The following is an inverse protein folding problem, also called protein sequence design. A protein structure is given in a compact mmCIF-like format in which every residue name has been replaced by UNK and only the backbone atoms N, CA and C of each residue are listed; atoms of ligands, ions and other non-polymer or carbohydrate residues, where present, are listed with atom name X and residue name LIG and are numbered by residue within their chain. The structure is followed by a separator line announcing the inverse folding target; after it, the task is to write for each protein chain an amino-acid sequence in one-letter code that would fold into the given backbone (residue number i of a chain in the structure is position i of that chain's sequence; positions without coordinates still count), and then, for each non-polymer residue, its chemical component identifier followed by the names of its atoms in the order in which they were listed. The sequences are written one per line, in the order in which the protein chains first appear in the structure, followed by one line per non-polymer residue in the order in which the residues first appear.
data_IF_240698487401
#
_entry.id   IF_240698487401
#
_cell.length_a   1.000
_cell.length_b   1.000
_cell.length_c   1.000
_cell.angle_alpha   90.00
_cell.angle_beta   90.00
_cell.angle_gamma   90.00
#
_symmetry.space_group_name_H-M   'P 1'
#
loop_
_entity.id
_entity.type
_entity.pdbx_description
1 polymer ?
#
# COMPACT_ATOMS: atom_id res chain seq x y z
N UNK A 1 -2.11 -1.19 -1.02
CA UNK A 1 -2.77 -1.91 -1.96
C UNK A 1 -2.33 -3.37 -2.03
N UNK A 2 -3.22 -4.06 -2.20
CA UNK A 2 -2.65 -5.20 -2.07
C UNK A 2 -1.17 -6.00 -2.75
N UNK A 3 -0.31 -6.55 -2.06
CA UNK A 3 1.54 -7.17 -1.77
C UNK A 3 0.84 -7.57 -3.57
N UNK A 4 2.10 -7.71 -4.12
CA UNK A 4 2.39 -9.05 -5.21
C UNK A 4 2.16 -10.30 -5.04
N UNK A 5 2.48 -10.40 -3.28
CA UNK A 5 2.50 -11.66 -2.60
C UNK A 5 1.07 -12.42 -2.07
N UNK A 6 -0.28 -11.02 -1.44
CA UNK A 6 -0.96 -11.24 -1.21
C UNK A 6 -2.33 -12.07 -2.56
N UNK A 7 -1.67 -10.83 -3.85
CA UNK A 7 -2.32 -10.99 -5.04
C UNK A 7 -2.19 -12.68 -5.11
N UNK A 8 -1.04 -12.65 -5.74
CA UNK A 8 -0.43 -14.27 -6.01
C UNK A 8 -1.14 -15.36 -5.39
N UNK A 9 -1.30 -15.19 -3.97
CA UNK A 9 -2.20 -16.33 -2.80
C UNK A 9 -3.63 -16.47 -3.53
N UNK A 10 -4.16 -15.00 -3.23
CA UNK A 10 -5.52 -15.00 -3.53
C UNK A 10 -6.01 -15.54 -5.31
N UNK A 11 -5.43 -14.88 -5.54
CA UNK A 11 -5.52 -15.67 -7.45
C UNK A 11 -5.22 -17.21 -7.71
N UNK A 12 -4.29 -17.60 -7.18
CA UNK A 12 -4.35 -19.28 -6.70
C UNK A 12 -5.28 -20.17 -6.59
N UNK A 13 -5.38 -19.68 -5.20
CA UNK A 13 -6.64 -20.04 -4.65
C UNK A 13 -7.74 -19.53 -4.97
N UNK A 14 -8.41 -19.04 -5.86
CA UNK A 14 -9.58 -18.35 -6.30
C UNK A 14 -9.71 -18.65 -7.84
N UNK A 15 -8.72 -19.33 -8.21
CA UNK A 15 -8.81 -18.96 -9.77
C UNK A 15 -9.53 -17.48 -10.43
N UNK A 16 -8.85 -16.85 -9.99
CA UNK A 16 -9.48 -15.56 -10.69
C UNK A 16 -8.65 -14.37 -11.07
N UNK A 17 -8.67 -13.13 -11.77
CA UNK A 17 -7.83 -12.06 -11.58
C UNK A 17 -8.52 -11.23 -10.40
N UNK A 18 -7.39 -11.03 -9.54
CA UNK A 18 -7.80 -9.78 -8.81
C UNK A 18 -7.61 -8.32 -9.58
N UNK A 19 -8.05 -7.34 -8.86
CA UNK A 19 -7.47 -5.87 -9.07
C UNK A 19 -7.62 -4.99 -8.35
N UNK A 20 -6.57 -4.08 -8.04
CA UNK A 20 -6.65 -2.81 -7.32
C UNK A 20 -7.89 -2.03 -7.26
N UNK A 21 -8.32 -1.31 -6.37
CA UNK A 21 -9.20 -0.16 -6.02
C UNK A 21 -8.81 -0.20 -4.86
N UNK A 22 -8.21 1.62 -5.24
CA UNK A 22 -8.01 2.58 -4.02
C UNK A 22 -8.98 3.76 -3.51
N UNK A 23 -9.53 3.62 -2.47
CA UNK A 23 -10.69 4.71 -2.41
C UNK A 23 -10.68 4.80 -1.00
N UNK A 24 -10.82 6.53 -0.04
CA UNK A 24 -11.22 6.86 0.96
C UNK A 24 -12.70 6.51 1.56
N UNK A 25 -13.16 6.42 2.63
CA UNK A 25 -14.35 6.53 2.99
C UNK A 25 -14.70 8.08 2.91
N UNK A 26 -13.72 9.25 3.31
CA UNK A 26 -14.05 10.61 2.70
C UNK A 26 -14.37 10.96 1.33
N UNK A 27 -13.73 10.19 0.75
CA UNK A 27 -13.44 10.53 -1.03
C UNK A 27 -14.72 9.46 -1.71
N UNK A 28 -15.91 9.24 -0.74
CA UNK A 28 -16.97 8.23 -1.47
C UNK A 28 -16.46 6.70 -2.23
N UNK A 29 -15.59 6.39 -1.10
CA UNK A 29 -15.23 5.13 -1.83
C UNK A 29 -14.28 4.90 -3.34
N UNK A 30 -13.99 6.23 -3.38
CA UNK A 30 -13.06 5.93 -5.01
C UNK A 30 -12.09 7.08 -4.65
N UNK A 31 -11.17 7.08 -5.64
CA UNK A 31 -10.10 7.32 -6.16
C UNK A 31 -9.65 7.12 -7.48
N UNK A 32 -8.77 6.01 -7.54
CA UNK A 32 -8.20 4.82 -8.55
C UNK A 32 -8.43 3.23 -8.86
N UNK A 33 -8.35 2.68 -10.03
CA UNK A 33 -8.69 1.32 -10.30
C UNK A 33 -7.47 1.30 -10.70
N UNK A 34 -6.96 -0.29 -10.91
CA UNK A 34 -6.37 -0.90 -11.68
C UNK A 34 -6.84 -1.05 -13.09
N UNK A 35 -6.32 -1.46 -14.08
CA UNK A 35 -6.50 -1.91 -15.25
C UNK A 35 -6.19 -2.95 -15.69
N UNK A 36 -6.51 -3.82 -16.62
CA UNK A 36 -5.99 -5.36 -16.86
C UNK A 36 -4.39 -5.18 -17.68
N UNK A 37 -3.21 -3.91 -17.78
CA UNK A 37 -2.50 -4.18 -17.78
C UNK A 37 -1.46 -4.26 -16.31
N UNK A 38 -2.20 -4.31 -15.06
CA UNK A 38 -1.53 -4.16 -13.68
C UNK A 38 -0.14 -3.41 -13.30
N UNK A 39 -0.35 -2.41 -14.14
CA UNK A 39 0.93 -1.35 -13.57
C UNK A 39 0.74 -0.46 -12.65
N UNK A 40 -0.39 -0.26 -11.76
CA UNK A 40 -1.05 0.84 -10.68
C UNK A 40 -2.39 1.03 -11.39
N UNK A 41 -3.06 1.85 -10.30
CA UNK A 41 -4.52 2.09 -10.38
C UNK A 41 -4.23 3.63 -11.26
N UNK A 42 -5.40 4.01 -11.99
CA UNK A 42 -5.56 5.40 -12.76
C UNK A 42 -6.60 5.51 -11.81
N UNK A 43 -5.99 7.08 -11.97
CA UNK A 43 -7.22 7.80 -10.95
C UNK A 43 -8.05 8.86 -12.13
N UNK A 44 -9.34 8.66 -11.43
CA UNK A 44 -10.36 9.19 -11.97
C UNK A 44 -10.19 10.87 -11.73
N UNK A 45 -9.31 11.47 -12.57
CA UNK A 45 -8.97 12.74 -12.72
C UNK A 45 -10.39 13.88 -13.00
N UNK A 46 -11.23 13.41 -13.52
CA UNK A 46 -12.59 14.13 -13.71
C UNK A 46 -12.92 14.37 -11.94
N UNK A 47 -12.55 13.31 -11.17
CA UNK A 47 -13.72 13.27 -9.84
C UNK A 47 -12.48 14.10 -9.41
N UNK A 48 -11.01 13.84 -8.64
CA UNK A 48 -10.47 14.18 -8.37
C UNK A 48 -9.18 14.30 -8.54
N UNK A 49 -8.55 15.56 -8.01
CA UNK A 49 -7.13 15.56 -8.50
C UNK A 49 -6.08 15.22 -7.07
N UNK A 50 -5.20 14.62 -7.92
CA UNK A 50 -4.47 13.67 -6.89
C UNK A 50 -3.02 14.24 -6.69
N UNK A 51 -2.39 14.43 -6.16
CA UNK A 51 -0.76 15.01 -5.45
C UNK A 51 -0.24 14.22 -4.87
N UNK A 52 1.45 14.59 -5.42
CA UNK A 52 2.29 13.59 -3.83
C UNK A 52 2.97 14.46 -3.66
N UNK A 53 3.16 14.60 -2.63
CA UNK A 53 3.82 15.76 -1.37
C UNK A 53 4.87 15.44 -0.37
N UNK A 54 5.90 15.99 -0.18
CA UNK A 54 6.45 16.15 0.57
C UNK A 54 6.05 15.98 2.18
N UNK A 55 6.71 16.18 3.60
CA UNK A 55 6.10 16.36 4.62
C UNK A 55 5.86 17.76 5.10
N UNK A 56 6.61 18.94 4.66
CA UNK A 56 6.26 20.32 4.13
C UNK A 56 5.16 20.25 3.35
N UNK A 57 4.49 19.71 2.30
CA UNK A 57 3.50 19.66 1.51
C UNK A 57 3.88 20.32 0.16
N UNK A 58 5.06 20.06 0.18
CA UNK A 58 5.81 20.88 -1.66
C UNK A 58 5.61 19.92 -2.21
N UNK A 59 4.50 19.78 -3.22
CA UNK A 59 4.71 18.50 -4.57
C UNK A 59 5.87 18.25 -5.33
N UNK A 60 5.62 16.77 -5.22
CA UNK A 60 7.13 16.03 -5.85
C UNK A 60 6.56 15.41 -7.31
N UNK A 61 7.41 15.99 -7.93
CA UNK A 61 7.41 14.78 -9.61
C UNK A 61 7.42 13.83 -9.85
N UNK A 62 6.65 13.28 -10.61
CA UNK A 62 6.33 12.16 -11.17
C UNK A 62 7.26 10.85 -10.67
N UNK A 63 7.16 9.73 -10.04
CA UNK A 63 8.02 8.97 -9.32
C UNK A 63 8.60 8.78 -8.19
N UNK A 64 8.41 10.00 -7.79
CA UNK A 64 8.68 10.12 -6.23
C UNK A 64 7.72 9.67 -5.10
N UNK A 65 8.46 9.01 -3.88
CA UNK A 65 7.16 8.74 -3.05
C UNK A 65 7.47 9.64 -2.04
N UNK A 66 5.54 9.61 -1.30
CA UNK A 66 5.60 11.02 -0.67
C UNK A 66 4.15 10.34 0.00
N UNK A 67 3.11 11.26 0.39
CA UNK A 67 1.91 11.27 0.82
C UNK A 67 0.80 11.74 -0.37
N UNK A 68 -0.03 11.08 -0.47
CA UNK A 68 -1.12 11.36 -1.47
C UNK A 68 -1.72 12.31 -0.83
N UNK A 69 -2.03 12.98 -1.39
CA UNK A 69 -3.22 14.18 -1.36
C UNK A 69 -4.37 14.47 -2.52
N UNK A 70 -5.32 14.56 -2.39
CA UNK A 70 -6.21 14.50 -2.66
C UNK A 70 -7.11 16.00 -2.69
N UNK A 71 -8.07 16.07 -3.95
CA UNK A 71 -8.97 17.76 -4.00
C UNK A 71 -10.10 17.03 -4.91
N UNK A 72 -11.35 17.03 -4.34
CA UNK A 72 -12.51 16.71 -4.56
C UNK A 72 -13.22 17.44 -5.65
N UNK A 73 -13.03 17.25 -7.06
CA UNK A 73 -13.82 18.59 -8.35
C UNK A 73 -14.94 18.94 -8.17
N UNK A 74 -15.90 17.89 -8.17
CA UNK A 74 -17.42 17.68 -8.16
C UNK A 74 -18.24 17.37 -6.37
N UNK A 75 -17.68 17.54 -5.95
CA UNK A 75 -18.00 16.92 -4.39
C UNK A 75 -18.81 18.46 -3.93
N UNK A 76 -19.84 18.55 -3.57
CA UNK A 76 -21.00 19.65 -2.93
C UNK A 76 -21.09 19.56 -1.62
N UNK A 77 -21.20 18.16 -1.28
CA UNK A 77 -21.70 18.09 0.09
C UNK A 77 -20.49 18.00 1.16
N UNK A 78 -19.57 17.24 0.93
CA UNK A 78 -18.26 17.72 1.38
C UNK A 78 -17.14 17.50 0.47
N UNK A 79 -16.92 18.62 0.63
CA UNK A 79 -15.24 18.89 -0.11
C UNK A 79 -14.30 18.65 0.18
N UNK A 80 -13.57 18.15 -0.31
CA UNK A 80 -11.90 17.77 0.04
C UNK A 80 -11.28 19.02 -0.79
N UNK A 81 -10.14 19.44 0.01
CA UNK A 81 -9.51 20.57 -0.37
C UNK A 81 -8.12 20.07 0.15
N UNK A 82 -6.93 19.71 -0.78
CA UNK A 82 -6.19 19.30 -0.71
C UNK A 82 -5.87 18.08 0.78
N UNK A 83 -6.83 17.18 1.03
CA UNK A 83 -6.89 16.52 2.21
C UNK A 83 -5.67 15.79 1.92
N UNK A 84 -5.02 15.31 3.04
CA UNK A 84 -3.77 14.70 3.62
C UNK A 84 -4.29 13.31 4.11
N UNK A 85 -3.63 12.11 3.14
CA UNK A 85 -4.50 11.22 3.37
C UNK A 85 -4.06 10.07 4.57
N UNK A 86 -2.76 10.60 4.28
CA UNK A 86 -1.68 10.01 5.27
C UNK A 86 -1.35 8.50 4.89
N UNK A 87 -1.41 8.57 3.60
CA UNK A 87 -1.11 7.56 2.77
C UNK A 87 0.22 7.39 1.69
N UNK A 88 1.08 6.35 1.71
CA UNK A 88 2.26 7.07 1.27
C UNK A 88 2.14 6.11 -0.16
N UNK A 89 2.37 7.09 -1.16
CA UNK A 89 2.37 6.91 -2.43
C UNK A 89 3.12 7.54 -3.38
N UNK A 90 3.12 7.07 -4.74
CA UNK A 90 3.96 8.09 -5.69
C UNK A 90 2.72 7.85 -7.49
N UNK A 91 3.21 8.97 -8.36
CA UNK A 91 2.14 9.19 -9.64
C UNK A 91 3.47 8.15 -10.15
N UNK A 92 2.67 7.41 -11.04
CA UNK A 92 4.09 6.42 -11.76
C UNK A 92 4.08 7.46 -13.69
N UNK A 93 5.28 7.65 -13.54
CA UNK A 93 5.97 8.23 -14.88
C UNK A 93 5.11 7.38 -16.01
N UNK A 94 4.74 7.94 -17.25
CA UNK A 94 4.67 7.39 -18.43
C UNK A 94 3.52 6.62 -18.29
N UNK A 95 2.73 6.47 -19.50
CA UNK A 95 1.70 5.78 -20.17
C UNK A 95 1.48 4.24 -19.76
N UNK A 96 0.24 4.00 -19.45
CA UNK A 96 0.18 2.81 -19.53
C UNK A 96 0.24 1.66 -21.24
N UNK A 97 0.25 0.84 -20.41
CA UNK A 97 -0.10 -0.29 -21.83
C UNK A 97 -1.79 -0.66 -22.22
N UNK A 98 -2.42 0.05 -21.44
CA UNK A 98 -3.49 -0.46 -21.68
C UNK A 98 -4.55 1.16 -22.56
N UNK A 99 -3.27 2.08 -23.13
CA UNK A 99 -3.75 3.35 -23.98
C UNK A 99 -4.54 4.09 -23.39
N UNK A 100 -4.65 3.94 -22.05
CA UNK A 100 -5.83 5.38 -21.16
C UNK A 100 -4.51 6.18 -20.84
N UNK A 101 -5.08 7.58 -21.42
CA UNK A 101 -4.85 8.85 -21.10
C UNK A 101 -4.29 8.98 -19.83
N UNK A 102 -5.04 8.42 -18.48
CA UNK A 102 -5.14 8.72 -17.04
C UNK A 102 -3.98 9.01 -16.18
N UNK A 103 -3.36 9.37 -15.27
CA UNK A 103 -2.59 8.95 -14.17
C UNK A 103 -2.68 7.66 -13.79
N UNK A 104 -1.17 6.81 -13.25
CA UNK A 104 -1.43 6.18 -12.09
C UNK A 104 -0.90 6.07 -11.38
N UNK A 105 -1.48 5.77 -10.35
CA UNK A 105 -0.77 5.91 -8.89
C UNK A 105 -0.42 4.83 -7.91
N UNK A 106 0.97 4.39 -7.28
CA UNK A 106 1.01 3.48 -6.49
C UNK A 106 0.82 3.59 -5.45
N UNK A 107 0.47 2.42 -4.33
CA UNK A 107 0.08 3.53 -3.11
C UNK A 107 0.73 2.30 -2.41
N UNK A 108 1.47 2.35 -1.30
CA UNK A 108 2.25 0.69 -0.30
C UNK A 108 0.92 0.84 0.77
N UNK A 109 0.32 1.80 1.68
CA UNK A 109 -0.50 1.99 2.45
C UNK A 109 -0.14 3.42 3.28
N UNK A 110 -0.13 2.68 4.33
CA UNK A 110 -0.31 4.21 5.61
C UNK A 110 1.01 4.83 5.59
N UNK A 111 1.47 6.27 5.71
CA UNK A 111 2.91 6.19 5.82
C UNK A 111 4.01 5.65 6.96
N UNK A 112 5.07 5.29 6.57
CA UNK A 112 5.69 4.52 7.62
C UNK A 112 5.95 4.95 8.85
N UNK A 113 6.29 3.90 9.42
CA UNK A 113 6.79 4.11 11.08
C UNK A 113 8.03 3.70 11.07
N UNK A 114 8.64 4.68 12.34
CA UNK A 114 10.16 4.69 12.69
C UNK A 114 10.10 3.01 12.58
N UNK A 115 11.06 2.10 12.25
CA UNK A 115 11.49 1.09 12.70
C UNK A 115 13.18 1.19 13.41
N UNK A 116 13.35 -0.45 13.89
CA UNK A 116 14.93 -0.50 14.32
C UNK A 116 15.90 0.27 13.05
N UNK A 117 16.83 0.42 13.89
CA UNK A 117 17.70 1.49 12.70
C UNK A 117 16.93 2.71 12.53
N UNK A 118 15.95 2.89 12.71
CA UNK A 118 15.90 3.91 11.50
C UNK A 118 15.02 3.79 10.11
N UNK A 119 15.10 2.42 9.83
CA UNK A 119 13.97 1.93 8.53
C UNK A 119 13.01 2.07 8.48
N UNK A 120 12.09 2.17 7.52
CA UNK A 120 10.81 3.04 7.72
C UNK A 120 10.47 0.84 7.88
N UNK A 121 9.29 1.23 8.74
CA UNK A 121 8.22 0.15 9.07
C UNK A 121 7.41 0.25 8.55
N UNK A 122 7.34 -0.36 7.29
CA UNK A 122 5.88 -1.10 6.91
C UNK A 122 4.99 -2.27 7.05
N UNK A 123 3.72 -2.08 6.66
CA UNK A 123 2.97 -3.90 7.12
C UNK A 123 3.14 -4.15 5.28
N UNK A 124 3.07 -3.63 4.79
CA UNK A 124 3.20 -3.32 2.73
C UNK A 124 4.74 -4.28 2.39
N UNK A 125 5.47 -3.99 3.45
CA UNK A 125 6.95 -4.93 3.48
C UNK A 125 6.83 -6.00 3.67
N UNK A 126 6.15 -6.09 5.35
CA UNK A 126 6.06 -7.34 6.32
C UNK A 126 5.45 -8.50 5.03
N UNK A 127 3.86 -7.81 4.92
CA UNK A 127 3.31 -8.82 4.21
C UNK A 127 3.81 -9.37 3.25
N UNK A 128 4.28 -8.18 2.28
CA UNK A 128 5.64 -9.04 0.39
C UNK A 128 6.36 -9.76 1.06
N UNK A 129 6.79 -9.84 2.24
CA UNK A 129 7.99 -10.83 2.83
C UNK A 129 6.97 -12.37 2.71
N UNK A 130 6.26 -12.08 4.00
CA UNK A 130 5.32 -13.37 4.52
C UNK A 130 4.60 -14.19 3.69
N UNK A 131 3.41 -13.57 2.97
CA UNK A 131 2.66 -14.14 2.14
C UNK A 131 2.85 -15.36 0.89
N UNK A 132 4.29 -15.08 0.33
CA UNK A 132 5.05 -15.54 -0.04
C UNK A 132 5.50 -17.25 0.70
N UNK A 133 5.61 -17.32 1.55
CA UNK A 133 6.09 -18.45 2.76
C UNK A 133 4.63 -19.34 2.88
N UNK A 134 4.53 -20.77 1.76
CA UNK A 134 3.65 -21.13 1.66
C UNK A 134 3.28 -21.85 3.35
N UNK A 135 3.59 -21.90 4.26
CA UNK A 135 3.44 -22.39 5.38
C UNK A 135 2.54 -21.26 6.55
N UNK A 136 2.79 -19.65 5.91
CA UNK A 136 2.53 -19.06 7.17
C UNK A 136 0.75 -19.04 5.96
N UNK A 137 0.32 -19.46 7.17
CA UNK A 137 -1.59 -19.36 7.62
C UNK A 137 -2.30 -18.09 7.48
N UNK A 138 -1.64 -17.23 8.71
CA UNK A 138 -2.10 -15.83 9.50
C UNK A 138 -0.75 -15.02 9.88
N UNK A 139 -0.60 -13.76 10.00
CA UNK A 139 0.10 -13.43 10.96
C UNK A 139 -0.55 -12.52 12.43
N UNK A 140 0.23 -11.89 12.74
CA UNK A 140 -0.02 -10.85 13.87
C UNK A 140 1.20 -10.00 14.30
N UNK A 141 1.45 -8.54 13.96
CA UNK A 141 2.39 -7.76 14.17
C UNK A 141 2.10 -6.84 14.98
N UNK A 142 2.55 -7.21 16.16
CA UNK A 142 2.70 -5.82 17.18
C UNK A 142 3.50 -5.35 17.40
N UNK A 143 3.58 -3.87 17.88
CA UNK A 143 5.19 -2.69 17.85
C UNK A 143 4.90 -3.07 19.77
N UNK A 144 5.61 -3.11 20.08
CA UNK A 144 5.86 -2.33 21.82
C UNK A 144 6.82 -1.20 21.80
N UNK A 145 6.14 -0.24 22.32
CA UNK A 145 6.59 1.20 22.34
C UNK A 145 7.05 1.34 23.85
N UNK A 146 8.09 2.23 24.11
CA UNK A 146 8.57 3.10 25.25
C UNK A 146 8.54 4.54 24.81
N UNK A 147 6.96 4.94 25.13
CA UNK A 147 6.89 6.31 24.91
C UNK A 147 6.53 6.58 23.25
N UNK A 148 7.52 7.64 22.57
CA UNK A 148 7.20 7.45 21.47
C UNK A 148 8.39 6.79 20.07
N UNK A 149 8.89 5.58 21.29
CA UNK A 149 9.96 5.05 20.35
C UNK A 149 9.71 3.59 20.52
N UNK A 150 9.64 3.02 19.28
CA UNK A 150 9.23 1.49 19.15
C UNK A 150 10.36 0.72 19.80
N UNK A 151 10.31 0.11 20.91
CA UNK A 151 11.34 -0.83 21.65
C UNK A 151 11.25 -1.98 20.79
N UNK A 152 10.42 -3.02 20.51
CA UNK A 152 10.08 -4.18 19.98
C UNK A 152 9.17 -4.95 18.77
N UNK A 153 9.64 -5.29 17.97
CA UNK A 153 8.28 -5.58 16.99
C UNK A 153 8.39 -7.16 17.29
N UNK A 154 7.15 -7.41 17.40
CA UNK A 154 6.27 -8.57 18.18
C UNK A 154 5.86 -9.63 16.58
N UNK A 155 6.57 -10.40 16.09
CA UNK A 155 5.72 -10.85 14.82
C UNK A 155 5.32 -12.34 15.20
N UNK A 156 4.05 -12.56 15.25
CA UNK A 156 3.33 -13.91 15.62
C UNK A 156 2.88 -14.26 14.46
N UNK A 157 3.15 -15.76 13.84
CA UNK A 157 2.61 -16.35 12.74
C UNK A 157 1.85 -17.59 12.75
N UNK A 158 0.73 -17.31 12.34
CA UNK A 158 0.01 -18.85 12.69
C UNK A 158 0.20 -19.77 11.33
N UNK A 159 0.81 -20.95 11.02
CA UNK A 159 1.56 -22.08 10.17
C UNK A 159 0.67 -23.03 10.02
N UNK A 160 0.80 -23.91 8.77
CA UNK A 160 -0.14 -24.91 8.28
C UNK A 160 0.38 -26.17 9.28
N UNK A 161 1.87 -26.27 9.34
CA UNK A 161 2.45 -27.30 9.82
C UNK A 161 3.52 -26.67 11.19
N UNK A 162 4.12 -27.99 12.43
CA UNK A 162 4.34 -27.64 13.35
C UNK A 162 6.49 -28.15 13.21
N UNK A 163 6.95 -27.85 12.00
CA UNK A 163 7.96 -28.69 11.43
C UNK A 163 9.07 -27.69 12.36
N UNK A 164 10.21 -28.31 12.66
CA UNK A 164 11.30 -27.80 13.39
C UNK A 164 11.71 -27.33 12.19
N UNK A 165 12.77 -26.00 12.40
CA UNK A 165 13.49 -25.01 10.85
C UNK A 165 12.84 -24.26 10.39
N UNK A 166 11.08 -24.61 10.76
CA UNK A 166 10.63 -23.30 9.79
C UNK A 166 11.45 -21.63 10.10
N UNK A 167 11.58 -21.37 11.19
CA UNK A 167 11.51 -20.31 11.64
C UNK A 167 12.98 -19.05 11.28
N UNK A 168 13.87 -20.19 10.81
CA UNK A 168 14.78 -19.82 10.03
C UNK A 168 14.78 -19.21 8.53
N UNK A 169 13.82 -19.78 7.88
CA UNK A 169 13.41 -19.50 6.49
C UNK A 169 12.16 -18.61 6.47
N UNK A 170 12.02 -17.86 7.86
CA UNK A 170 11.26 -16.87 8.07
C UNK A 170 11.82 -15.77 8.36
N UNK A 171 13.04 -16.08 8.93
CA UNK A 171 14.16 -15.09 9.39
C UNK A 171 15.05 -14.31 8.65
N UNK A 172 15.40 -15.23 7.88
CA UNK A 172 15.98 -14.83 6.28
C UNK A 172 15.14 -13.91 5.07
N UNK A 173 14.17 -14.15 5.11
CA UNK A 173 12.53 -13.72 4.65
C UNK A 173 12.61 -12.12 4.98
N UNK A 174 13.03 -11.80 6.25
CA UNK A 174 12.71 -10.65 6.77
C UNK A 174 13.93 -9.53 6.69
#
# INVERSE_FOLDING_TARGET
MATPSIRRRIERRWKCASFDHYGLTESGWGCAVECRAREGCHVREMDVLVEVVDPNGKILPEGEWGEIVITMLRRASSPLIRYRTGDEGRILPGRCRCGSPLKRIEVLGRLPRKGAGGVPLRLHDVENSLWDLPLVDDFRLSLECDGDAPEALVLTLAMTDHSEGILESVLQSL
#
